data_IF_113296399337
#
_entry.id   IF_113296399337
#
_cell.length_a   1.000
_cell.length_b   1.000
_cell.length_c   1.000
_cell.angle_alpha   90.00
_cell.angle_beta   90.00
_cell.angle_gamma   90.00
#
_symmetry.space_group_name_H-M   'P 1'
#
loop_
_entity.id
_entity.type
_entity.pdbx_description
1 polymer ?
#
# COMPACT_ATOMS: atom_id res chain seq x y z
N UNK A 1 0.48 32.70 -14.07
CA UNK A 1 0.28 32.17 -13.00
C UNK A 1 0.84 31.63 -11.85
N UNK A 2 1.44 32.14 -10.92
CA UNK A 2 2.27 31.78 -9.73
C UNK A 2 2.26 30.06 -9.17
N UNK A 3 3.26 29.46 -9.79
CA UNK A 3 2.96 28.12 -9.45
C UNK A 3 3.35 27.77 -7.62
N UNK A 4 1.98 27.60 -7.06
CA UNK A 4 1.54 27.38 -5.59
C UNK A 4 2.66 26.58 -5.10
N UNK A 5 3.23 27.33 -4.23
CA UNK A 5 4.73 25.85 -3.85
C UNK A 5 4.01 25.02 -2.71
N UNK A 6 3.55 23.76 -3.27
CA UNK A 6 2.83 22.83 -2.45
C UNK A 6 3.43 22.72 -1.05
N UNK A 7 4.57 22.52 -0.58
CA UNK A 7 4.98 22.77 0.85
C UNK A 7 4.65 24.09 1.72
N UNK A 8 4.32 25.14 0.83
CA UNK A 8 3.91 26.63 1.61
C UNK A 8 2.54 26.45 1.57
N UNK A 9 1.21 25.64 0.56
CA UNK A 9 -0.06 25.57 0.76
C UNK A 9 0.01 24.26 2.08
N UNK A 10 0.63 23.30 2.24
CA UNK A 10 0.56 22.44 3.58
C UNK A 10 1.37 22.89 5.17
N UNK A 11 1.89 24.20 4.59
CA UNK A 11 2.54 24.90 5.91
C UNK A 11 3.32 24.58 6.29
N UNK A 12 3.91 23.71 5.64
CA UNK A 12 5.51 22.72 6.23
C UNK A 12 6.54 23.23 5.02
N UNK A 13 7.83 23.35 5.77
CA UNK A 13 8.96 23.13 4.80
C UNK A 13 9.33 22.30 4.05
N UNK A 14 10.36 22.48 3.09
CA UNK A 14 10.44 21.72 1.86
C UNK A 14 11.75 20.52 2.43
N UNK A 15 12.32 20.75 3.56
CA UNK A 15 12.65 19.42 3.96
C UNK A 15 12.08 18.72 5.25
N UNK A 16 10.56 18.89 5.36
CA UNK A 16 9.36 18.02 6.05
C UNK A 16 9.91 16.54 5.88
N UNK A 17 9.77 15.67 6.51
CA UNK A 17 9.63 14.20 6.46
C UNK A 17 7.97 13.57 6.03
N UNK A 18 8.04 12.88 5.39
CA UNK A 18 6.93 12.12 4.93
C UNK A 18 5.84 12.22 5.83
N UNK A 19 5.96 12.30 7.57
CA UNK A 19 5.09 12.12 8.40
C UNK A 19 4.53 13.49 8.68
N UNK A 20 5.61 14.22 8.58
CA UNK A 20 5.14 15.80 9.02
C UNK A 20 4.23 16.46 7.91
N UNK A 21 4.30 15.90 6.71
CA UNK A 21 3.65 15.98 5.69
C UNK A 21 2.08 15.77 5.64
N UNK A 22 1.99 14.50 5.74
CA UNK A 22 1.27 13.25 6.77
C UNK A 22 0.45 14.06 7.56
N UNK A 23 0.47 14.62 9.00
CA UNK A 23 0.07 15.55 9.57
C UNK A 23 -0.34 16.72 9.54
N UNK A 24 0.50 17.64 8.89
CA UNK A 24 0.15 18.80 8.34
C UNK A 24 -1.21 18.60 7.33
N UNK A 25 -1.47 17.97 6.55
CA UNK A 25 -2.55 17.62 5.57
C UNK A 25 -3.50 17.44 6.07
N UNK A 26 -3.54 16.26 7.30
CA UNK A 26 -4.78 16.12 8.24
C UNK A 26 -5.20 17.03 9.27
N UNK A 27 -4.62 17.86 9.49
CA UNK A 27 -4.93 18.73 10.57
C UNK A 27 -5.64 20.38 9.62
N UNK A 28 -4.94 20.33 8.31
CA UNK A 28 -5.50 21.30 7.38
C UNK A 28 -6.93 20.56 6.94
N UNK A 29 -7.65 19.42 6.54
CA UNK A 29 -8.50 18.62 5.88
C UNK A 29 -9.25 19.20 7.14
N UNK A 30 -9.13 18.82 8.24
CA UNK A 30 -10.05 18.58 9.60
C UNK A 30 -10.54 20.05 9.68
N UNK A 31 -9.77 20.94 9.73
CA UNK A 31 -9.99 22.53 9.63
C UNK A 31 -10.99 22.96 8.38
N UNK A 32 -10.70 22.83 7.34
CA UNK A 32 -11.37 23.16 6.29
C UNK A 32 -12.57 22.24 5.46
N UNK A 33 -12.69 21.06 6.29
CA UNK A 33 -14.10 19.99 6.10
C UNK A 33 -15.10 20.57 5.77
N UNK A 34 -15.99 20.57 4.04
CA UNK A 34 -17.19 21.24 4.07
C UNK A 34 -18.38 21.16 5.15
N UNK A 35 -18.22 19.73 5.94
CA UNK A 35 -19.14 19.55 7.16
C UNK A 35 -18.96 20.80 8.08
N UNK A 36 -17.71 20.89 8.20
CA UNK A 36 -17.51 22.24 9.34
C UNK A 36 -17.38 23.20 9.03
N UNK A 37 -17.34 23.78 8.08
CA UNK A 37 -18.09 25.13 6.74
C UNK A 37 -17.11 25.49 6.71
N UNK A 38 -16.06 24.82 6.18
CA UNK A 38 -14.62 25.35 5.49
C UNK A 38 -14.55 25.50 4.04
N UNK A 39 -13.90 26.38 3.59
CA UNK A 39 -13.52 26.70 2.38
C UNK A 39 -12.88 25.58 1.46
N UNK A 40 -14.36 25.09 0.25
CA UNK A 40 -13.85 24.05 -0.62
C UNK A 40 -12.58 24.58 -1.48
N UNK A 41 -12.27 25.93 -1.96
CA UNK A 41 -10.87 26.21 -2.42
C UNK A 41 -10.01 25.77 -1.70
N UNK A 42 -9.71 25.92 -0.52
CA UNK A 42 -9.06 25.80 0.48
C UNK A 42 -8.79 24.16 0.12
N UNK A 43 -9.48 23.57 0.77
CA UNK A 43 -9.44 21.46 0.32
C UNK A 43 -8.75 21.62 -0.93
N UNK A 44 -9.38 22.56 -1.75
CA UNK A 44 -8.74 21.98 -3.42
C UNK A 44 -7.71 22.02 -3.79
N UNK A 45 -6.87 23.25 -3.07
CA UNK A 45 -5.35 23.09 -2.82
C UNK A 45 -4.75 22.56 -2.05
N UNK A 46 -5.34 22.40 -1.03
CA UNK A 46 -4.86 21.38 0.43
C UNK A 46 -4.56 19.38 -0.27
N UNK A 47 -5.80 19.57 -0.98
CA UNK A 47 -5.40 17.97 -2.11
C UNK A 47 -4.75 18.16 -2.87
N UNK A 48 -4.54 19.31 -3.86
CA UNK A 48 -3.56 19.42 -4.68
C UNK A 48 -2.51 18.96 -4.50
N UNK A 49 -2.24 19.63 -2.97
CA UNK A 49 -0.59 19.58 -2.64
C UNK A 49 -0.30 17.86 -2.58
N UNK A 50 -1.12 17.85 -1.55
CA UNK A 50 -1.09 16.28 -1.19
C UNK A 50 -0.91 14.83 -2.03
N UNK A 51 -1.91 15.46 -3.25
CA UNK A 51 -1.45 14.40 -4.64
C UNK A 51 -0.27 14.20 -5.08
N UNK A 52 0.63 15.34 -5.21
CA UNK A 52 1.92 15.26 -5.08
C UNK A 52 3.08 15.17 -4.66
N UNK A 53 3.10 15.95 -2.99
CA UNK A 53 3.55 15.82 -1.60
C UNK A 53 3.63 14.22 -0.87
N UNK A 54 2.53 13.79 -1.00
CA UNK A 54 1.96 12.61 -0.51
C UNK A 54 2.69 11.26 -0.87
N UNK A 55 3.00 11.22 -2.04
CA UNK A 55 3.91 10.12 -3.29
C UNK A 55 5.54 10.35 -3.18
N UNK A 56 6.36 9.27 -2.35
CA UNK A 56 7.63 9.54 -2.42
C UNK A 56 8.27 10.05 -4.06
N UNK A 57 7.55 9.41 -4.94
CA UNK A 57 7.68 9.07 -6.86
C UNK A 57 7.66 10.79 -7.03
N UNK A 58 6.10 11.11 -7.15
CA UNK A 58 5.72 12.34 -7.02
C UNK A 58 6.59 13.88 -6.42
N UNK A 59 6.99 13.20 -5.43
CA UNK A 59 7.57 14.55 -4.37
C UNK A 59 8.80 14.62 -5.13
N UNK A 60 9.97 13.69 -5.36
CA UNK A 60 10.80 13.27 -6.01
C UNK A 60 10.91 14.18 -7.24
N UNK A 61 10.26 13.95 -7.75
CA UNK A 61 10.09 14.36 -9.45
C UNK A 61 9.45 15.72 -9.20
N UNK A 62 8.91 16.42 -8.20
CA UNK A 62 8.21 17.78 -7.85
C UNK A 62 9.51 18.65 -7.42
N UNK A 63 10.21 17.83 -6.72
CA UNK A 63 11.86 18.38 -6.08
C UNK A 63 12.82 18.56 -6.91
N UNK A 64 12.80 17.84 -7.85
CA UNK A 64 13.92 18.34 -9.13
C UNK A 64 13.44 18.84 -9.92
N UNK A 65 12.19 19.36 -10.65
CA UNK A 65 11.63 20.18 -11.22
C UNK A 65 12.12 21.91 -10.82
N UNK A 66 11.93 21.51 -9.05
CA UNK A 66 11.97 22.77 -8.21
C UNK A 66 13.82 23.52 -8.16
N UNK A 67 14.48 22.29 -8.56
CA UNK A 67 15.97 22.46 -8.78
C UNK A 67 16.81 23.09 -10.49
N UNK A 68 17.25 24.23 -10.54
CA UNK A 68 17.90 24.52 -11.90
C UNK A 68 18.46 23.15 -12.37
N UNK A 69 18.38 22.45 -13.58
CA UNK A 69 19.25 21.28 -14.02
C UNK A 69 20.61 21.48 -13.57
N UNK A 70 20.52 19.84 -13.19
CA UNK A 70 22.34 19.15 -13.37
C UNK A 70 21.34 17.79 -14.31
N UNK A 71 22.38 17.61 -15.29
CA UNK A 71 22.11 16.29 -15.98
C UNK A 71 22.72 15.39 -15.37
N UNK A 72 21.37 14.24 -15.70
CA UNK A 72 22.09 12.85 -16.27
C UNK A 72 23.23 12.07 -15.62
N UNK A 73 22.82 10.75 -15.46
CA UNK A 73 23.53 9.42 -16.17
C UNK A 73 22.76 8.34 -16.06
N UNK A 74 22.27 7.43 -17.09
CA UNK A 74 21.54 6.14 -17.08
C UNK A 74 22.36 5.14 -16.72
N UNK A 75 22.53 3.89 -15.70
CA UNK A 75 23.12 2.66 -15.91
C UNK A 75 22.31 1.96 -15.83
N UNK A 76 22.12 0.77 -17.00
CA UNK A 76 21.66 -0.08 -17.54
C UNK A 76 22.14 -1.09 -16.76
N UNK A 77 21.63 -2.18 -16.04
CA UNK A 77 22.29 -3.79 -15.96
C UNK A 77 21.41 -4.52 -16.59
N UNK A 78 22.01 -5.38 -17.28
CA UNK A 78 21.18 -7.03 -17.75
C UNK A 78 21.69 -8.11 -17.10
N UNK A 79 20.25 -8.66 -16.40
CA UNK A 79 20.19 -9.86 -15.67
C UNK A 79 20.69 -10.89 -16.73
N UNK A 80 21.87 -11.74 -16.32
CA UNK A 80 22.23 -13.50 -16.94
C UNK A 80 21.46 -14.24 -16.17
N UNK A 81 20.56 -14.98 -17.07
CA UNK A 81 19.82 -15.75 -16.70
C UNK A 81 20.70 -17.69 -16.68
N UNK A 82 20.84 -17.79 -15.27
CA UNK A 82 21.46 -19.34 -15.47
C UNK A 82 20.30 -20.21 -15.56
N UNK A 83 20.70 -21.25 -16.55
CA UNK A 83 19.94 -22.22 -16.98
C UNK A 83 20.73 -23.64 -16.05
N UNK A 84 19.19 -24.02 -15.09
CA UNK A 84 18.89 -24.74 -14.31
C UNK A 84 18.92 -26.32 -14.56
N UNK A 85 19.82 -27.44 -15.00
CA UNK A 85 19.47 -28.49 -14.96
C UNK A 85 18.69 -29.38 -14.23
N UNK A 86 17.53 -30.46 -14.94
CA UNK A 86 16.78 -31.07 -13.84
C UNK A 86 17.02 -31.46 -12.24
N UNK A 87 15.83 -30.98 -11.35
CA UNK A 87 16.34 -30.79 -9.60
C UNK A 87 14.69 -31.30 -10.21
N UNK A 88 14.50 -32.81 -9.40
CA UNK A 88 13.70 -32.66 -8.80
C UNK A 88 12.24 -31.96 -8.90
N UNK A 89 11.65 -32.27 -10.10
CA UNK A 89 10.36 -31.08 -9.71
C UNK A 89 9.26 -30.79 -8.60
N UNK A 90 8.82 -32.04 -8.25
CA UNK A 90 8.17 -32.42 -6.94
C UNK A 90 9.10 -31.21 -5.83
N UNK A 91 9.89 -31.67 -6.26
CA UNK A 91 10.99 -30.86 -4.73
C UNK A 91 11.07 -29.29 -5.07
N UNK A 92 11.13 -29.14 -6.19
CA UNK A 92 11.23 -27.65 -6.19
C UNK A 92 9.62 -26.64 -6.05
N UNK A 93 8.54 -27.69 -6.12
CA UNK A 93 7.05 -27.28 -6.17
C UNK A 93 6.97 -26.81 -4.21
N UNK A 94 7.36 -28.26 -3.84
CA UNK A 94 7.31 -28.12 -2.59
C UNK A 94 7.89 -27.31 -1.48
N UNK A 95 9.64 -27.04 -2.10
CA UNK A 95 10.41 -25.86 -1.78
C UNK A 95 9.49 -24.60 -1.58
N UNK A 96 9.12 -24.25 -2.92
CA UNK A 96 8.48 -23.01 -3.23
C UNK A 96 7.23 -22.80 -2.36
N UNK A 97 6.35 -23.79 -2.05
CA UNK A 97 4.91 -23.72 -1.55
C UNK A 97 5.27 -23.33 -0.12
N UNK A 98 6.69 -24.12 0.19
CA UNK A 98 7.50 -24.38 2.34
C UNK A 98 7.70 -22.96 2.37
N UNK A 99 8.16 -22.02 1.39
CA UNK A 99 9.76 -21.10 1.92
C UNK A 99 8.78 -19.79 0.87
N UNK A 100 8.02 -19.73 -0.07
CA UNK A 100 7.65 -18.33 -0.24
C UNK A 100 6.16 -18.39 0.21
N UNK A 101 5.23 -18.96 -0.58
CA UNK A 101 3.61 -19.19 0.49
C UNK A 101 3.27 -19.23 1.37
N UNK A 102 3.94 -20.01 2.19
CA UNK A 102 3.36 -20.26 3.32
C UNK A 102 4.16 -19.53 3.84
N UNK A 103 4.87 -18.68 4.11
CA UNK A 103 5.03 -17.45 4.72
C UNK A 103 4.39 -16.11 4.63
N UNK A 104 4.04 -15.84 3.69
CA UNK A 104 2.85 -15.48 2.62
C UNK A 104 1.76 -15.16 3.23
N UNK A 105 1.35 -16.41 3.21
CA UNK A 105 -0.10 -16.60 3.61
C UNK A 105 -0.10 -16.37 5.21
N UNK A 106 0.70 -16.41 5.85
CA UNK A 106 1.05 -16.11 7.34
C UNK A 106 0.78 -14.52 7.29
N UNK A 107 1.44 -13.75 7.09
CA UNK A 107 1.59 -12.49 6.49
C UNK A 107 0.07 -11.74 5.90
N UNK A 108 -0.53 -12.31 5.23
CA UNK A 108 -1.40 -11.58 4.74
C UNK A 108 -3.17 -11.91 5.44
N UNK A 109 -2.39 -13.03 6.48
CA UNK A 109 -3.66 -12.97 7.52
C UNK A 109 -3.54 -12.45 8.42
N UNK A 110 -2.14 -11.62 8.68
CA UNK A 110 -2.33 -10.46 10.11
C UNK A 110 -2.51 -9.54 9.39
N UNK A 111 -2.30 -9.07 8.24
CA UNK A 111 -3.08 -7.49 7.53
C UNK A 111 -4.61 -7.70 7.43
N UNK A 112 -5.19 -8.97 6.76
CA UNK A 112 -6.80 -9.55 6.69
C UNK A 112 -7.44 -9.43 7.89
N UNK A 113 -7.22 -10.70 9.06
CA UNK A 113 -7.71 -10.35 9.74
C UNK A 113 -8.61 -9.93 10.88
N UNK A 114 -7.04 -8.88 11.42
CA UNK A 114 -7.57 -8.08 12.35
C UNK A 114 -8.60 -6.45 12.11
N UNK A 115 -8.55 -6.47 10.63
CA UNK A 115 -9.20 -5.36 9.94
C UNK A 115 -10.58 -5.22 10.39
N UNK A 116 -11.44 -6.27 10.65
CA UNK A 116 -13.06 -6.04 10.96
C UNK A 116 -12.96 -5.49 12.63
N UNK A 117 -11.67 -5.61 13.60
CA UNK A 117 -12.03 -5.27 14.67
C UNK A 117 -11.39 -3.91 14.37
N UNK A 118 -10.42 -3.51 13.86
CA UNK A 118 -9.79 -2.13 13.58
C UNK A 118 -10.88 -1.52 13.22
N UNK A 119 -11.68 -1.62 11.85
CA UNK A 119 -13.13 -0.92 11.35
C UNK A 119 -14.11 -0.77 12.57
N UNK A 120 -14.44 -1.78 13.31
CA UNK A 120 -15.34 -1.19 14.45
C UNK A 120 -14.83 -0.59 15.31
N UNK A 121 -13.80 -0.52 16.08
CA UNK A 121 -13.02 0.70 17.30
C UNK A 121 -12.71 1.78 15.99
N UNK A 122 -12.48 1.89 14.81
CA UNK A 122 -12.85 3.31 14.47
C UNK A 122 -14.33 4.01 13.88
N UNK A 123 -15.09 2.95 14.10
CA UNK A 123 -16.52 3.42 13.76
C UNK A 123 -17.23 3.55 14.54
N UNK A 124 -16.71 3.52 16.42
CA UNK A 124 -17.68 4.02 17.59
C UNK A 124 -16.82 5.69 17.70
N UNK A 125 -16.14 6.02 16.75
CA UNK A 125 -16.05 7.59 16.55
C UNK A 125 -14.95 8.02 15.53
N UNK A 126 -15.42 8.22 14.08
CA UNK A 126 -14.32 8.66 13.00
C UNK A 126 -12.92 9.47 13.62
N UNK A 127 -13.70 10.37 14.15
CA UNK A 127 -13.72 12.25 14.04
C UNK A 127 -12.27 12.05 15.75
N UNK A 128 -12.43 10.58 16.29
CA UNK A 128 -11.77 11.04 17.78
C UNK A 128 -10.05 10.28 17.13
N UNK A 129 -9.48 11.25 18.08
CA UNK A 129 -7.95 11.18 17.45
C UNK A 129 -7.04 10.19 17.53
N UNK A 130 -7.46 9.48 18.75
CA UNK A 130 -6.48 8.13 19.29
C UNK A 130 -7.34 6.92 18.96
N UNK A 131 -8.50 6.92 18.54
CA UNK A 131 -8.55 6.04 17.04
C UNK A 131 -8.22 6.03 15.99
N UNK A 132 -8.50 6.99 15.55
CA UNK A 132 -8.01 7.03 14.12
C UNK A 132 -6.20 6.99 14.24
N UNK A 133 -5.56 7.16 15.17
CA UNK A 133 -3.98 7.29 15.26
C UNK A 133 -3.56 5.38 15.36
N UNK A 134 -4.58 4.68 16.15
CA UNK A 134 -4.43 3.31 16.54
C UNK A 134 -4.77 2.38 14.84
N UNK A 135 -6.13 3.32 14.04
CA UNK A 135 -6.06 2.55 12.94
C UNK A 135 -5.08 3.07 11.74
N UNK A 136 -4.39 4.22 12.36
CA UNK A 136 -3.19 4.54 10.73
C UNK A 136 -2.15 3.44 11.39
N UNK A 137 -1.53 3.28 12.49
CA UNK A 137 -0.65 2.73 13.17
C UNK A 137 -1.15 0.73 12.40
N UNK A 138 -1.93 0.47 12.54
CA UNK A 138 -2.37 -1.29 11.97
C UNK A 138 -2.52 -0.85 10.23
N UNK A 139 -2.64 0.30 9.68
CA UNK A 139 -2.57 0.16 8.05
C UNK A 139 -1.06 0.39 8.14
N UNK A 140 -0.10 1.20 8.90
CA UNK A 140 1.26 1.42 8.36
C UNK A 140 1.95 -0.47 8.50
N UNK A 141 1.69 -0.64 10.44
CA UNK A 141 2.47 -2.12 10.26
C UNK A 141 1.59 -3.52 9.29
N UNK A 142 0.68 -3.28 8.38
CA UNK A 142 0.27 -3.48 7.33
C UNK A 142 0.68 -3.92 6.28
N UNK A 143 1.57 -2.47 5.88
CA UNK A 143 2.35 -2.06 5.00
C UNK A 143 3.84 -2.72 4.98
N UNK A 144 3.78 -2.13 5.98
CA UNK A 144 5.13 -3.16 6.44
C UNK A 144 5.35 -4.83 6.47
N UNK A 145 4.24 -5.05 6.23
CA UNK A 145 3.89 -6.62 5.78
C UNK A 145 4.08 -6.82 4.83
N UNK A 146 3.18 -6.08 3.85
CA UNK A 146 3.00 -6.28 2.00
C UNK A 146 4.56 -5.86 1.80
N UNK A 147 5.66 -5.22 1.87
CA UNK A 147 6.71 -4.76 1.89
C UNK A 147 7.54 -6.43 1.97
N UNK A 148 7.49 -6.91 2.94
CA UNK A 148 8.21 -8.62 3.26
C UNK A 148 7.57 -9.45 2.25
N UNK A 149 6.10 -9.63 2.27
CA UNK A 149 5.58 -10.46 1.02
C UNK A 149 5.77 -9.87 -0.24
N UNK A 150 6.29 -8.76 -1.13
CA UNK A 150 6.92 -8.85 -1.86
C UNK A 150 8.75 -9.44 -2.31
N UNK A 151 8.88 -9.02 -1.17
CA UNK A 151 10.07 -9.53 -0.77
C UNK A 151 10.39 -11.17 -1.04
N UNK A 152 9.49 -11.86 0.00
CA UNK A 152 8.95 -13.08 -0.28
C UNK A 152 8.81 -13.97 -2.07
N UNK A 153 7.83 -12.80 -2.65
CA UNK A 153 7.46 -13.29 -3.54
C UNK A 153 8.33 -13.42 -4.40
N UNK A 154 9.39 -12.49 -4.64
CA UNK A 154 9.99 -12.11 -5.56
C UNK A 154 11.40 -13.32 -5.45
N UNK A 155 12.20 -13.66 -4.08
CA UNK A 155 12.85 -14.28 -3.77
C UNK A 155 13.24 -15.42 -4.35
N UNK A 156 11.92 -16.34 -4.89
CA UNK A 156 12.16 -17.65 -5.51
C UNK A 156 11.19 -18.04 -6.94
N UNK A 157 11.66 -18.05 -8.18
CA UNK A 157 10.98 -18.66 -9.19
C UNK A 157 9.73 -19.37 -9.06
N UNK A 158 8.84 -19.21 -9.31
CA UNK A 158 7.65 -19.85 -9.44
C UNK A 158 7.72 -21.09 -10.27
N UNK A 159 7.42 -22.22 -9.85
CA UNK A 159 7.81 -23.05 -10.68
C UNK A 159 6.87 -23.60 -12.09
N UNK A 160 6.81 -23.87 -12.78
CA UNK A 160 6.68 -23.76 -13.96
C UNK A 160 4.41 -24.62 -13.62
N UNK A 161 4.57 -26.04 -12.86
CA UNK A 161 3.71 -26.44 -12.55
C UNK A 161 2.71 -25.99 -11.20
N UNK A 162 3.56 -24.67 -10.92
CA UNK A 162 2.51 -23.67 -9.87
C UNK A 162 2.23 -22.18 -10.55
N UNK A 163 2.37 -22.16 -12.31
CA UNK A 163 2.23 -21.01 -12.34
C UNK A 163 0.87 -20.37 -12.13
N UNK A 164 -0.11 -20.81 -12.62
CA UNK A 164 -1.54 -20.59 -12.00
C UNK A 164 -1.97 -19.95 -10.56
N UNK A 165 -1.08 -20.88 -10.11
CA UNK A 165 -1.56 -20.55 -8.13
C UNK A 165 -0.42 -19.56 -8.23
N UNK A 166 0.63 -19.19 -8.83
CA UNK A 166 1.42 -18.19 -8.51
C UNK A 166 1.08 -17.23 -9.04
N UNK A 167 0.09 -16.74 -10.44
CA UNK A 167 -0.56 -15.95 -10.64
C UNK A 167 -2.04 -15.42 -9.34
N UNK A 168 -2.43 -16.72 -9.51
CA UNK A 168 -3.39 -16.22 -8.00
C UNK A 168 -3.07 -15.48 -7.01
N UNK A 169 -2.00 -16.08 -6.68
CA UNK A 169 -1.69 -15.63 -5.50
C UNK A 169 -0.94 -13.82 -5.64
N UNK A 170 -0.48 -13.58 -6.93
CA UNK A 170 -0.14 -12.25 -6.81
C UNK A 170 -1.24 -11.69 -7.33
N UNK A 171 -2.66 -11.91 -7.82
CA UNK A 171 -3.94 -10.94 -7.44
C UNK A 171 -4.13 -11.07 -6.32
N UNK A 172 -3.99 -11.81 -5.77
CA UNK A 172 -4.35 -11.77 -4.01
C UNK A 172 -3.47 -10.30 -3.43
N UNK A 173 -2.57 -10.53 -3.72
CA UNK A 173 -1.21 -9.59 -3.08
C UNK A 173 -2.04 -8.31 -3.34
N UNK A 174 -1.86 -7.78 -5.03
CA UNK A 174 -2.39 -6.82 -5.68
C UNK A 174 -3.55 -5.58 -5.06
N UNK A 175 -4.25 -7.04 -4.72
CA UNK A 175 -5.58 -6.13 -4.10
C UNK A 175 -5.64 -6.15 -2.45
N UNK A 176 -4.96 -6.72 -2.03
CA UNK A 176 -4.05 -6.00 -0.58
C UNK A 176 -3.55 -4.84 -0.48
N UNK A 177 -2.64 -4.64 -1.57
CA UNK A 177 -2.09 -3.33 -1.77
C UNK A 177 -2.99 -2.12 -2.17
N UNK A 178 -3.79 -2.63 -2.64
CA UNK A 178 -4.60 -1.89 -3.38
C UNK A 178 -5.64 -1.47 -2.43
N UNK A 179 -6.16 -2.25 -1.53
CA UNK A 179 -7.04 -2.19 -0.51
C UNK A 179 -6.47 -0.79 0.44
N UNK A 180 -5.34 -1.02 0.71
CA UNK A 180 -4.18 -0.62 2.22
C UNK A 180 -4.24 0.68 0.95
N UNK A 181 -4.00 0.74 -0.08
CA UNK A 181 -3.88 2.44 -0.64
C UNK A 181 -5.38 3.35 -0.14
N UNK A 182 -6.32 2.58 -0.41
CA UNK A 182 -7.84 3.25 -0.54
C UNK A 182 -7.61 3.85 1.10
N UNK A 183 -7.68 3.15 1.83
CA UNK A 183 -7.94 2.90 3.36
C UNK A 183 -6.88 4.04 4.01
N UNK A 184 -5.38 4.04 3.42
CA UNK A 184 -4.75 5.02 3.59
C UNK A 184 -5.33 6.85 3.19
N UNK A 185 -5.85 6.61 1.80
CA UNK A 185 -6.76 7.65 1.49
C UNK A 185 -7.65 8.29 2.42
N UNK A 186 -8.53 6.96 2.87
CA UNK A 186 -9.71 7.54 4.06
C UNK A 186 -8.95 8.27 5.13
N UNK A 187 -7.81 7.81 5.92
CA UNK A 187 -7.50 8.25 6.72
C UNK A 187 -6.63 9.54 6.44
N UNK A 188 -7.00 10.34 5.24
CA UNK A 188 -6.39 11.59 5.00
C UNK A 188 -7.80 12.80 4.95
N UNK A 189 -8.23 11.59 4.45
CA UNK A 189 -9.45 13.34 3.74
C UNK A 189 -11.15 13.03 4.62
N UNK A 190 -11.25 11.69 5.55
CA UNK A 190 -12.35 11.15 6.05
C UNK A 190 -13.78 10.43 5.14
N UNK A 191 -13.27 10.55 3.67
CA UNK A 191 -13.81 10.58 2.71
C UNK A 191 -14.89 8.76 2.27
N UNK A 192 -15.70 8.47 2.98
CA UNK A 192 -16.71 7.54 3.09
C UNK A 192 -16.41 6.34 1.60
N UNK A 193 -16.46 7.00 0.74
CA UNK A 193 -16.21 6.14 -0.08
C UNK A 193 -14.99 5.30 -0.51
N UNK A 194 -13.88 6.01 0.01
CA UNK A 194 -12.31 5.14 0.50
C UNK A 194 -12.32 4.50 1.06
N UNK A 195 -13.08 4.25 2.10
CA UNK A 195 -13.14 3.31 3.36
C UNK A 195 -14.14 2.27 2.48
N UNK A 196 -14.91 2.28 2.09
CA UNK A 196 -16.01 1.43 1.64
C UNK A 196 -15.11 0.82 0.37
N UNK A 197 -14.55 1.32 -0.52
CA UNK A 197 -13.97 0.78 -1.47
C UNK A 197 -12.59 -0.28 -1.17
N UNK A 198 -11.84 0.12 0.12
CA UNK A 198 -10.77 -0.40 1.01
C UNK A 198 -11.43 -1.90 1.32
N UNK A 199 -12.77 -1.34 2.20
CA UNK A 199 -13.13 -2.30 2.69
C UNK A 199 -13.43 -4.11 1.64
N UNK A 200 -14.28 -3.62 0.98
CA UNK A 200 -14.37 -4.79 -0.46
C UNK A 200 -13.51 -4.79 -0.84
N UNK A 201 -12.59 -4.49 -1.00
CA UNK A 201 -11.31 -5.44 -1.63
C UNK A 201 -10.59 -6.35 -0.50
N UNK A 202 -10.10 -5.87 0.63
CA UNK A 202 -10.04 -6.86 1.56
C UNK A 202 -11.01 -8.07 2.08
N UNK A 203 -12.27 -7.61 2.08
CA UNK A 203 -13.09 -8.57 1.40
C UNK A 203 -12.51 -9.73 0.60
N UNK A 204 -12.70 -9.05 -0.51
CA UNK A 204 -12.42 -10.35 -1.55
C UNK A 204 -11.07 -10.57 -1.57
N UNK A 205 -10.11 -9.70 -1.24
CA UNK A 205 -8.61 -10.52 -0.68
C UNK A 205 -8.59 -11.57 0.26
N UNK A 206 -9.94 -11.21 0.81
CA UNK A 206 -9.81 -12.94 1.98
C UNK A 206 -10.63 -13.88 1.42
N UNK A 207 -11.62 -13.80 0.47
CA UNK A 207 -11.88 -14.90 -0.37
C UNK A 207 -10.88 -15.74 -0.83
N UNK A 208 -10.33 -14.73 -2.13
CA UNK A 208 -9.45 -15.23 -3.03
C UNK A 208 -8.12 -15.91 -1.94
N UNK A 209 -7.75 -15.83 -1.05
CA UNK A 209 -7.01 -16.07 0.11
C UNK A 209 -7.38 -17.55 0.21
N UNK A 210 -8.68 -17.51 0.98
CA UNK A 210 -9.02 -18.84 0.95
C UNK A 210 -9.23 -19.87 -0.34
N UNK A 211 -9.54 -19.22 -1.25
CA UNK A 211 -9.04 -20.39 -2.54
C UNK A 211 -8.00 -20.37 -3.12
N UNK A 212 -7.01 -20.22 -2.95
CA UNK A 212 -5.70 -20.32 -2.69
C UNK A 212 -5.32 -21.29 -1.97
N UNK A 213 -5.41 -21.68 -0.31
CA UNK A 213 -5.50 -22.65 0.21
C UNK A 213 -6.17 -24.01 0.28
N UNK A 214 -7.10 -23.93 -0.64
CA UNK A 214 -7.95 -25.11 -1.41
C UNK A 214 -7.20 -25.73 -2.60
N UNK A 215 -6.99 -24.54 -3.47
CA UNK A 215 -6.12 -24.84 -4.78
C UNK A 215 -4.45 -25.50 -4.18
N UNK A 216 -3.65 -24.83 -3.05
CA UNK A 216 -2.51 -25.69 -2.44
C UNK A 216 -2.67 -26.83 -2.31
N UNK A 217 -3.78 -27.05 -1.20
CA UNK A 217 -4.19 -28.20 -1.11
C UNK A 217 -4.39 -29.49 -2.04
N UNK A 218 -4.77 -28.77 -3.48
CA UNK A 218 -4.84 -29.89 -4.52
C UNK A 218 -3.21 -30.01 -5.55
N UNK A 219 -2.40 -29.15 -5.05
CA UNK A 219 -0.98 -29.38 -5.46
C UNK A 219 -0.11 -29.99 -4.65
N UNK A 220 -0.34 -30.45 -3.34
CA UNK A 220 0.02 -31.22 -2.08
C UNK A 220 -0.15 -32.31 -2.53
N UNK A 221 -0.86 -33.12 -3.35
CA UNK A 221 -1.29 -34.51 -4.02
C UNK A 221 -0.90 -34.95 -5.15
#
# INVERSE_FOLDING_TARGET
MASSDFYAVLGVPATAGADAIKAAYRALVKRHHPDAGGDDTAILAINAAWAVLGDSERRRTYDLSRQPSARSRRGGSSVATPAHRGVDRDGALLGWLQQVYGPIDRLLAQVINPFPSQLRSLAADPYDDSLMEAFCAYLEQSKNRMDRVEALYRSLPCPSEARGFGLSLYHCLSQVQDALLELERYTMGYVDSYLHDGREMLREAKQRRSRLKEERRRLDL
#
